data_IF_998257727026
#
_entry.id   IF_998257727026
#
_cell.length_a   1.000
_cell.length_b   1.000
_cell.length_c   1.000
_cell.angle_alpha   90.00
_cell.angle_beta   90.00
_cell.angle_gamma   90.00
#
_symmetry.space_group_name_H-M   'P 1'
#
loop_
_entity.id
_entity.type
_entity.pdbx_description
1 polymer ?
#
# COMPACT_ATOMS: atom_id res chain seq x y z
N UNK A 1 -30.12 18.44 -33.90
CA UNK A 1 -31.44 17.97 -33.96
C UNK A 1 -31.77 16.81 -33.45
N UNK A 2 -33.13 16.24 -33.10
CA UNK A 2 -33.52 15.10 -32.70
C UNK A 2 -34.88 15.20 -32.90
N UNK A 3 -35.44 13.46 -32.52
CA UNK A 3 -36.88 13.21 -32.83
C UNK A 3 -37.82 12.82 -31.82
N UNK A 4 -38.80 12.70 -32.23
CA UNK A 4 -39.67 11.95 -31.30
C UNK A 4 -40.30 11.14 -31.84
N UNK A 5 -41.07 9.64 -31.58
CA UNK A 5 -41.75 9.35 -32.16
C UNK A 5 -43.95 9.73 -31.22
N UNK A 6 -44.41 9.58 -32.69
CA UNK A 6 -45.78 10.29 -32.18
C UNK A 6 -46.64 8.92 -32.14
N UNK A 7 -47.75 8.45 -31.45
CA UNK A 7 -48.28 7.35 -31.82
C UNK A 7 -49.26 7.84 -33.30
N UNK A 8 -49.14 6.64 -34.19
CA UNK A 8 -49.51 6.77 -35.31
C UNK A 8 -50.74 5.31 -35.36
N UNK A 9 -51.95 5.09 -35.72
CA UNK A 9 -52.95 4.14 -35.35
C UNK A 9 -52.19 2.75 -36.64
N UNK A 10 -51.60 3.12 -37.55
CA UNK A 10 -51.01 2.95 -38.63
C UNK A 10 -50.17 1.90 -38.66
N UNK A 11 -49.84 0.66 -38.38
CA UNK A 11 -48.87 0.23 -37.81
C UNK A 11 -47.49 0.12 -38.96
N UNK A 12 -48.07 0.44 -40.35
CA UNK A 12 -46.94 0.48 -41.23
C UNK A 12 -46.73 2.19 -41.32
N UNK A 13 -46.79 2.83 -40.50
CA UNK A 13 -46.38 4.07 -40.97
C UNK A 13 -46.19 4.66 -39.20
N UNK A 14 -45.23 5.70 -39.46
CA UNK A 14 -44.48 6.53 -38.26
C UNK A 14 -45.15 7.84 -38.17
N UNK A 15 -45.34 8.73 -37.57
CA UNK A 15 -45.11 9.47 -37.50
C UNK A 15 -43.91 10.28 -36.45
N UNK A 16 -43.30 11.17 -37.01
CA UNK A 16 -41.61 11.47 -36.65
C UNK A 16 -41.66 13.38 -36.18
N UNK A 17 -42.17 13.90 -34.61
CA UNK A 17 -41.57 14.84 -34.44
C UNK A 17 -40.23 15.65 -34.36
N UNK A 18 -39.83 16.59 -35.52
CA UNK A 18 -38.35 16.43 -35.86
C UNK A 18 -37.98 17.90 -35.02
N UNK A 19 -37.23 17.76 -34.02
CA UNK A 19 -37.26 19.04 -33.37
C UNK A 19 -35.64 19.52 -33.84
N UNK A 20 -35.46 21.00 -34.31
CA UNK A 20 -34.30 21.16 -34.67
C UNK A 20 -34.29 22.69 -33.93
N UNK A 21 -32.82 22.92 -33.40
CA UNK A 21 -32.42 24.19 -32.65
C UNK A 21 -31.17 24.51 -33.01
N UNK A 22 -30.83 25.84 -33.67
CA UNK A 22 -29.66 26.15 -33.42
C UNK A 22 -28.57 26.03 -32.61
N UNK A 23 -26.91 25.61 -32.82
CA UNK A 23 -26.07 24.84 -32.19
C UNK A 23 -26.09 26.48 -31.17
N UNK A 24 -26.04 27.69 -31.69
CA UNK A 24 -25.30 28.18 -30.57
C UNK A 24 -26.67 28.77 -29.41
N UNK A 25 -27.72 28.69 -29.81
CA UNK A 25 -29.06 28.93 -28.79
C UNK A 25 -28.49 27.94 -27.73
N UNK A 26 -28.28 26.60 -28.50
CA UNK A 26 -28.22 25.11 -27.35
C UNK A 26 -26.85 25.68 -26.68
N UNK A 27 -25.49 25.79 -26.85
CA UNK A 27 -24.43 26.12 -26.62
C UNK A 27 -24.45 27.61 -25.48
N UNK A 28 -25.62 28.29 -25.62
CA UNK A 28 -25.68 29.51 -25.06
C UNK A 28 -26.81 29.45 -23.73
N UNK A 29 -27.51 28.47 -23.64
CA UNK A 29 -28.20 27.91 -23.13
C UNK A 29 -27.42 26.63 -21.77
N UNK A 30 -26.31 26.01 -22.02
CA UNK A 30 -25.37 25.40 -21.76
C UNK A 30 -24.22 25.77 -21.10
N UNK A 31 -24.41 27.44 -21.23
CA UNK A 31 -22.94 27.89 -20.80
C UNK A 31 -23.81 28.63 -19.32
N UNK A 32 -24.74 29.30 -19.39
CA UNK A 32 -25.70 29.63 -18.59
C UNK A 32 -25.95 28.90 -17.43
N UNK A 33 -26.54 27.63 -17.67
CA UNK A 33 -26.33 26.17 -16.57
C UNK A 33 -24.73 26.02 -16.02
N UNK A 34 -23.68 25.48 -16.85
CA UNK A 34 -23.06 25.54 -16.20
C UNK A 34 -22.33 26.81 -15.11
N UNK A 35 -22.47 28.10 -15.68
CA UNK A 35 -21.93 29.11 -14.82
C UNK A 35 -23.01 28.99 -13.57
N UNK A 36 -23.93 28.15 -13.15
CA UNK A 36 -24.62 27.84 -11.97
C UNK A 36 -24.22 26.97 -11.39
N UNK A 37 -23.27 26.04 -12.04
CA UNK A 37 -22.79 24.66 -11.87
C UNK A 37 -23.41 23.83 -11.84
N UNK A 38 -24.49 23.56 -12.53
CA UNK A 38 -25.17 22.26 -13.33
C UNK A 38 -24.83 21.26 -14.09
N UNK A 39 -24.81 20.40 -14.09
CA UNK A 39 -24.56 19.73 -15.33
C UNK A 39 -25.78 18.96 -16.14
N UNK A 40 -26.11 19.08 -17.08
CA UNK A 40 -26.80 19.10 -17.97
C UNK A 40 -27.06 17.81 -18.62
N UNK A 41 -27.71 16.90 -18.56
CA UNK A 41 -27.99 15.61 -18.96
C UNK A 41 -28.85 15.70 -20.46
N UNK A 42 -30.19 16.25 -20.59
CA UNK A 42 -30.94 16.68 -21.39
C UNK A 42 -31.52 17.78 -21.83
N UNK A 43 -31.39 18.58 -22.48
CA UNK A 43 -32.26 19.65 -22.81
C UNK A 43 -33.78 19.43 -24.35
N UNK A 44 -34.22 19.99 -23.80
CA UNK A 44 -35.74 19.37 -24.38
C UNK A 44 -36.62 21.00 -24.68
N UNK A 45 -37.81 20.60 -25.48
CA UNK A 45 -38.53 21.80 -25.97
C UNK A 45 -39.59 21.67 -25.15
N UNK A 46 -40.13 22.77 -24.54
CA UNK A 46 -41.06 22.96 -23.09
C UNK A 46 -42.75 22.77 -23.52
N UNK A 47 -43.14 23.17 -24.89
CA UNK A 47 -44.20 22.73 -25.52
C UNK A 47 -44.48 20.98 -25.97
N UNK A 48 -43.23 20.65 -26.13
CA UNK A 48 -43.09 19.13 -26.55
C UNK A 48 -43.98 18.23 -25.29
N UNK A 49 -43.60 18.61 -24.08
CA UNK A 49 -44.74 17.59 -23.54
C UNK A 49 -45.95 18.02 -22.92
N UNK A 50 -46.76 18.79 -23.57
CA UNK A 50 -47.92 19.48 -23.85
C UNK A 50 -48.43 18.12 -25.31
N UNK A 51 -47.60 17.95 -25.46
CA UNK A 51 -48.14 16.91 -26.98
C UNK A 51 -48.09 15.80 -27.15
N UNK A 52 -47.25 15.01 -26.14
CA UNK A 52 -46.72 13.39 -26.29
C UNK A 52 -47.60 12.76 -25.08
N UNK A 53 -47.39 13.62 -24.24
CA UNK A 53 -48.54 13.16 -22.67
C UNK A 53 -50.40 13.36 -23.43
N UNK A 54 -50.55 13.67 -24.49
CA UNK A 54 -52.30 14.30 -24.81
C UNK A 54 -52.93 13.19 -25.24
N UNK A 55 -54.01 12.56 -24.55
CA UNK A 55 -54.62 12.01 -25.03
C UNK A 55 -55.99 12.73 -25.10
N UNK A 56 -56.16 13.22 -26.49
CA UNK A 56 -57.53 14.19 -26.82
C UNK A 56 -58.67 13.23 -26.92
N UNK A 57 -60.07 14.31 -25.94
CA UNK A 57 -61.08 13.51 -25.48
C UNK A 57 -61.79 13.67 -26.90
N UNK A 58 -61.56 14.50 -27.85
CA UNK A 58 -62.51 14.42 -28.94
C UNK A 58 -61.20 15.38 -30.26
N UNK A 59 -61.82 15.62 -31.46
CA UNK A 59 -61.10 15.95 -32.28
C UNK A 59 -60.37 17.57 -31.71
N UNK A 60 -59.81 18.25 -31.81
CA UNK A 60 -59.44 19.49 -31.58
C UNK A 60 -57.85 19.90 -32.21
N UNK A 61 -57.44 21.21 -32.34
CA UNK A 61 -56.73 22.19 -32.19
C UNK A 61 -56.13 22.44 -30.88
N UNK A 62 -55.03 21.56 -30.52
CA UNK A 62 -54.59 22.69 -29.25
C UNK A 62 -53.31 23.46 -29.70
N UNK A 63 -53.72 24.84 -29.28
CA UNK A 63 -52.77 26.00 -29.02
C UNK A 63 -51.97 26.24 -27.53
N UNK A 64 -50.93 26.13 -27.46
CA UNK A 64 -50.14 26.26 -26.81
C UNK A 64 -48.98 27.16 -26.53
N UNK A 65 -49.17 28.33 -25.88
CA UNK A 65 -48.47 29.74 -25.93
C UNK A 65 -47.20 29.51 -24.77
N UNK A 66 -46.23 30.01 -25.19
CA UNK A 66 -45.38 30.85 -23.88
C UNK A 66 -44.77 32.49 -24.09
N UNK A 67 -45.07 33.32 -23.51
CA UNK A 67 -44.25 34.60 -23.94
C UNK A 67 -42.95 34.46 -23.78
N UNK A 68 -42.64 35.04 -25.44
CA UNK A 68 -41.11 35.17 -25.12
C UNK A 68 -40.71 36.53 -24.29
N UNK A 69 -41.01 37.85 -24.61
CA UNK A 69 -40.85 39.51 -24.33
C UNK A 69 -42.60 39.81 -24.12
N UNK A 70 -42.37 40.68 -23.59
CA UNK A 70 -43.93 41.53 -23.75
C UNK A 70 -44.75 41.61 -24.72
N UNK A 71 -44.18 41.62 -25.78
CA UNK A 71 -44.48 42.20 -27.06
C UNK A 71 -44.51 40.74 -27.79
N UNK A 72 -44.15 39.46 -27.58
CA UNK A 72 -44.37 38.56 -28.82
C UNK A 72 -44.31 36.82 -28.11
N UNK A 73 -44.65 36.13 -28.14
CA UNK A 73 -44.81 34.73 -28.08
C UNK A 73 -44.85 33.44 -29.11
N UNK A 74 -44.77 32.39 -28.33
CA UNK A 74 -44.44 31.73 -29.20
C UNK A 74 -45.49 30.72 -29.11
N UNK A 75 -45.89 30.18 -29.96
CA UNK A 75 -47.25 29.61 -30.26
C UNK A 75 -47.12 27.73 -30.79
N UNK A 76 -46.83 26.84 -29.99
CA UNK A 76 -47.26 25.85 -30.33
C UNK A 76 -49.19 25.00 -30.92
N UNK A 77 -48.95 24.61 -32.08
CA UNK A 77 -50.47 24.47 -32.57
C UNK A 77 -50.09 23.23 -33.20
N UNK A 78 -50.69 22.36 -32.45
CA UNK A 78 -51.03 20.84 -32.67
C UNK A 78 -52.46 20.10 -32.99
N UNK A 79 -52.24 19.32 -34.39
CA UNK A 79 -53.90 18.92 -34.87
C UNK A 79 -53.89 17.54 -34.49
N UNK A 80 -54.96 17.59 -33.43
CA UNK A 80 -55.64 16.07 -33.23
C UNK A 80 -56.55 15.57 -33.73
N UNK A 81 -56.57 14.42 -34.83
CA UNK A 81 -57.97 14.44 -35.08
C UNK A 81 -58.03 12.89 -35.37
N UNK A 82 -58.96 11.66 -34.94
CA UNK A 82 -59.38 10.57 -34.94
C UNK A 82 -58.54 10.24 -34.22
N UNK A 83 -58.14 10.48 -32.68
CA UNK A 83 -57.17 10.50 -31.54
C UNK A 83 -55.48 10.52 -31.92
N UNK A 84 -54.95 11.17 -32.57
CA UNK A 84 -53.42 11.11 -32.93
C UNK A 84 -53.57 12.20 -33.95
N UNK A 85 -51.60 13.08 -33.45
CA UNK A 85 -51.19 13.70 -33.81
C UNK A 85 -51.11 14.01 -35.59
N UNK A 86 -51.97 14.85 -36.39
CA UNK A 86 -51.75 14.81 -37.59
C UNK A 86 -50.72 16.06 -37.94
N UNK A 87 -50.74 17.32 -37.54
CA UNK A 87 -49.72 18.13 -37.75
C UNK A 87 -49.41 18.73 -36.81
N UNK A 88 -48.21 19.11 -36.39
CA UNK A 88 -47.90 20.31 -35.28
C UNK A 88 -46.45 21.19 -36.01
N UNK A 89 -46.96 22.53 -35.80
CA UNK A 89 -46.03 23.78 -35.96
C UNK A 89 -45.65 24.60 -34.82
N UNK A 90 -44.78 25.04 -34.57
CA UNK A 90 -44.15 26.28 -34.01
C UNK A 90 -44.29 27.86 -34.49
N UNK A 91 -44.90 28.38 -34.32
CA UNK A 91 -44.99 29.85 -35.19
C UNK A 91 -44.51 30.88 -33.81
N UNK A 92 -43.84 31.96 -34.13
CA UNK A 92 -43.53 32.98 -33.54
C UNK A 92 -44.52 33.90 -34.04
N UNK A 93 -45.45 34.75 -32.85
CA UNK A 93 -46.58 35.65 -32.80
C UNK A 93 -46.55 36.65 -32.06
N UNK A 94 -46.69 38.35 -33.03
CA UNK A 94 -46.72 39.25 -31.79
C UNK A 94 -48.26 39.16 -31.11
N UNK A 95 -47.70 39.74 -29.76
CA UNK A 95 -48.73 39.66 -28.83
C UNK A 95 -50.14 40.60 -28.94
N UNK A 96 -50.42 41.38 -30.26
CA UNK A 96 -50.93 42.23 -30.91
C UNK A 96 -52.56 41.44 -31.64
N UNK A 97 -52.95 42.58 -32.53
CA UNK A 97 -53.99 42.20 -33.23
C UNK A 97 -53.09 41.48 -34.69
N UNK A 98 -52.16 41.82 -35.19
CA UNK A 98 -51.01 41.35 -35.86
C UNK A 98 -50.98 39.88 -36.02
N UNK A 99 -50.89 39.36 -34.33
CA UNK A 99 -51.03 38.29 -34.12
C UNK A 99 -51.68 37.54 -34.04
N UNK A 100 -53.26 37.87 -33.78
CA UNK A 100 -54.30 37.15 -33.77
C UNK A 100 -54.65 36.83 -35.52
N UNK A 101 -54.34 37.14 -36.54
CA UNK A 101 -54.00 37.51 -38.15
C UNK A 101 -53.37 36.18 -38.35
N UNK A 102 -51.88 36.38 -37.87
CA UNK A 102 -51.43 35.55 -38.59
C UNK A 102 -51.38 34.18 -37.92
N UNK A 103 -51.93 33.85 -36.34
CA UNK A 103 -52.72 33.02 -35.79
C UNK A 103 -53.57 32.38 -36.75
N UNK A 104 -54.39 32.89 -37.32
CA UNK A 104 -55.51 32.89 -38.24
C UNK A 104 -55.15 32.03 -40.18
N UNK A 105 -54.17 32.85 -40.47
CA UNK A 105 -53.54 32.10 -41.66
C UNK A 105 -53.04 31.05 -41.09
N UNK A 106 -52.09 30.35 -40.28
CA UNK A 106 -51.55 29.83 -39.51
C UNK A 106 -52.90 28.50 -39.45
N UNK A 107 -53.72 28.94 -38.85
CA UNK A 107 -55.01 28.01 -38.91
C UNK A 107 -55.07 27.47 -40.20
N UNK A 108 -55.12 28.32 -41.47
CA UNK A 108 -56.44 28.26 -42.33
C UNK A 108 -55.22 27.58 -43.31
N UNK A 109 -54.16 27.90 -43.61
CA UNK A 109 -53.08 27.17 -44.24
C UNK A 109 -52.90 25.51 -43.94
N UNK A 110 -53.04 25.33 -42.48
CA UNK A 110 -53.00 23.57 -42.42
C UNK A 110 -54.44 22.88 -42.26
N UNK A 111 -55.16 24.06 -42.18
CA UNK A 111 -57.00 23.76 -42.54
C UNK A 111 -56.95 23.41 -44.44
N UNK A 112 -56.58 23.81 -44.69
CA UNK A 112 -56.17 23.74 -46.51
C UNK A 112 -55.44 22.26 -46.28
N UNK A 113 -54.34 22.23 -46.29
CA UNK A 113 -53.66 21.19 -46.43
C UNK A 113 -54.22 20.00 -45.51
N UNK A 114 -55.02 19.82 -44.92
CA UNK A 114 -55.57 18.74 -43.98
C UNK A 114 -57.26 18.99 -44.81
N UNK A 115 -57.52 19.14 -45.14
CA UNK A 115 -58.93 18.81 -46.27
C UNK A 115 -58.21 18.67 -47.79
N UNK A 116 -57.38 18.84 -48.92
CA UNK A 116 -56.84 18.39 -49.69
C UNK A 116 -56.16 17.16 -49.36
N UNK A 117 -55.40 16.49 -47.97
CA UNK A 117 -54.92 15.07 -47.90
C UNK A 117 -56.07 14.61 -47.38
N UNK A 118 -57.57 14.82 -46.78
CA UNK A 118 -58.33 14.45 -46.82
C UNK A 118 -59.02 13.65 -45.12
N UNK A 119 -57.63 14.45 -44.08
CA UNK A 119 -57.93 13.96 -43.14
C UNK A 119 -58.81 15.40 -42.16
N UNK A 120 -59.04 16.23 -42.54
CA UNK A 120 -59.56 17.28 -42.02
C UNK A 120 -60.82 17.10 -42.84
N UNK A 121 -62.10 16.55 -42.37
CA UNK A 121 -63.87 17.07 -43.00
C UNK A 121 -64.36 18.28 -41.88
N UNK A 122 -64.51 19.03 -41.21
CA UNK A 122 -64.78 19.40 -40.38
C UNK A 122 -63.91 20.58 -39.66
N UNK A 123 -63.80 22.06 -39.54
CA UNK A 123 -63.31 22.77 -38.46
C UNK A 123 -63.15 22.15 -36.62
N UNK A 124 -62.31 21.86 -36.14
CA UNK A 124 -62.29 21.19 -35.04
C UNK A 124 -62.90 21.81 -34.03
N UNK A 125 -62.74 21.29 -32.59
CA UNK A 125 -62.54 22.31 -31.48
C UNK A 125 -61.40 23.08 -31.25
N UNK A 126 -61.27 24.51 -30.75
CA UNK A 126 -59.84 24.89 -30.67
C UNK A 126 -59.94 24.62 -29.10
N UNK A 127 -58.65 24.55 -28.24
CA UNK A 127 -58.14 24.45 -27.26
C UNK A 127 -57.14 25.54 -27.09
N UNK A 128 -56.89 26.25 -26.00
CA UNK A 128 -55.87 27.59 -25.68
C UNK A 128 -55.67 26.74 -24.63
N UNK A 129 -54.18 26.85 -24.18
CA UNK A 129 -53.18 26.69 -23.35
C UNK A 129 -52.16 27.43 -22.86
N UNK A 130 -52.40 28.30 -22.08
CA UNK A 130 -51.59 29.48 -21.36
C UNK A 130 -51.59 30.13 -20.58
N UNK A 131 -50.45 30.83 -19.96
CA UNK A 131 -50.66 31.70 -18.52
C UNK A 131 -51.99 32.21 -18.75
N UNK A 132 -52.13 32.89 -17.44
CA UNK A 132 -54.06 33.37 -17.04
C UNK A 132 -54.13 34.52 -17.66
N UNK A 133 -53.30 35.55 -18.45
CA UNK A 133 -53.67 36.56 -19.35
C UNK A 133 -53.44 36.04 -20.56
N UNK A 134 -54.50 35.85 -21.45
CA UNK A 134 -54.45 35.46 -22.72
C UNK A 134 -54.94 37.04 -23.74
N UNK A 135 -54.37 37.17 -24.73
CA UNK A 135 -54.27 38.30 -25.50
C UNK A 135 -56.12 38.28 -26.06
N UNK A 136 -57.08 38.71 -25.92
CA UNK A 136 -58.27 39.00 -26.30
C UNK A 136 -58.88 38.78 -27.74
N UNK A 137 -57.81 39.25 -28.78
CA UNK A 137 -57.84 39.40 -29.76
C UNK A 137 -57.68 37.73 -30.19
N UNK A 138 -56.69 37.45 -29.97
CA UNK A 138 -56.67 35.87 -30.32
C UNK A 138 -57.97 34.85 -29.73
N UNK A 139 -58.18 35.06 -28.83
CA UNK A 139 -59.47 33.95 -28.55
C UNK A 139 -60.56 34.96 -29.27
N UNK A 140 -61.10 35.78 -29.44
CA UNK A 140 -61.98 36.60 -30.43
C UNK A 140 -62.02 35.61 -32.06
N UNK A 141 -60.53 35.89 -32.26
CA UNK A 141 -59.88 35.58 -33.82
C UNK A 141 -60.17 34.27 -34.02
N UNK A 142 -60.10 33.10 -32.84
CA UNK A 142 -60.10 31.83 -32.93
C UNK A 142 -62.31 31.49 -32.92
N UNK A 143 -62.25 32.30 -31.96
CA UNK A 143 -63.99 32.14 -32.07
C UNK A 143 -64.55 32.29 -33.34
N UNK A 144 -64.36 33.06 -34.14
CA UNK A 144 -64.60 33.73 -35.42
C UNK A 144 -63.97 32.35 -36.49
N UNK A 145 -63.06 31.50 -36.23
CA UNK A 145 -62.80 30.85 -37.31
C UNK A 145 -63.16 29.41 -37.06
N UNK A 146 -63.55 28.75 -35.53
CA UNK A 146 -64.11 27.47 -35.24
C UNK A 146 -65.71 27.89 -34.50
N UNK A 147 -66.39 27.44 -35.06
CA UNK A 147 -67.87 26.87 -35.06
C UNK A 147 -68.35 26.74 -33.60
N UNK A 148 -67.53 25.66 -33.40
CA UNK A 148 -67.95 24.49 -31.96
C UNK A 148 -67.32 25.14 -30.61
N UNK A 149 -66.67 26.70 -30.59
CA UNK A 149 -66.35 27.04 -29.47
C UNK A 149 -64.51 26.82 -28.83
N UNK A 150 -64.43 27.65 -28.29
CA UNK A 150 -63.41 28.07 -27.27
C UNK A 150 -63.05 27.10 -26.50
N UNK A 151 -62.21 26.44 -26.11
CA UNK A 151 -61.87 25.85 -24.65
C UNK A 151 -60.27 26.17 -23.86
N UNK A 152 -60.90 27.11 -22.95
CA UNK A 152 -59.33 27.23 -22.29
C UNK A 152 -59.25 26.63 -21.08
N UNK A 153 -57.71 25.73 -20.79
CA UNK A 153 -57.36 25.24 -20.15
C UNK A 153 -56.09 25.77 -19.66
N UNK A 154 -55.71 26.18 -18.09
CA UNK A 154 -55.07 26.67 -17.95
C UNK A 154 -53.17 25.98 -17.96
N UNK A 155 -52.43 26.46 -18.32
CA UNK A 155 -51.62 25.87 -18.58
C UNK A 155 -51.07 25.28 -17.37
N UNK A 156 -50.46 23.76 -16.87
CA UNK A 156 -49.57 23.36 -15.94
C UNK A 156 -48.81 24.07 -15.51
N UNK A 157 -48.53 24.63 -14.11
CA UNK A 157 -47.12 25.35 -13.55
C UNK A 157 -46.33 24.76 -14.38
N UNK A 158 -44.81 25.64 -14.06
CA UNK A 158 -43.28 25.27 -14.71
C UNK A 158 -43.13 24.41 -14.17
N UNK A 159 -43.04 24.08 -13.06
CA UNK A 159 -42.87 23.23 -11.83
C UNK A 159 -43.21 22.13 -11.88
N UNK A 160 -45.04 21.62 -12.69
CA UNK A 160 -44.97 20.60 -12.82
C UNK A 160 -44.55 19.66 -14.43
N UNK A 161 -44.86 20.91 -15.46
CA UNK A 161 -43.94 20.46 -16.03
C UNK A 161 -42.32 20.02 -16.41
N UNK A 162 -41.70 20.66 -15.73
CA UNK A 162 -40.60 20.05 -15.03
C UNK A 162 -40.46 18.64 -14.73
N UNK A 163 -40.84 18.82 -13.92
CA UNK A 163 -41.26 17.02 -13.24
C UNK A 163 -41.79 15.92 -14.31
N UNK A 164 -42.62 16.47 -14.87
CA UNK A 164 -43.38 15.51 -15.80
C UNK A 164 -42.21 15.15 -17.10
N UNK A 165 -41.03 16.71 -17.49
CA UNK A 165 -40.60 15.99 -18.23
C UNK A 165 -39.31 15.07 -17.76
N UNK A 166 -38.93 15.28 -16.55
CA UNK A 166 -38.01 15.16 -15.84
C UNK A 166 -37.97 13.27 -15.70
N UNK A 167 -39.36 12.85 -15.10
CA UNK A 167 -39.64 11.42 -14.99
C UNK A 167 -40.34 10.68 -16.64
N UNK A 168 -40.70 11.00 -17.85
CA UNK A 168 -40.49 10.66 -18.73
C UNK A 168 -39.26 10.86 -19.24
N UNK A 169 -38.05 11.81 -18.74
CA UNK A 169 -37.01 10.53 -19.42
C UNK A 169 -36.30 10.02 -18.72
N UNK A 170 -36.77 9.89 -17.49
CA UNK A 170 -36.08 8.47 -16.09
C UNK A 170 -36.55 7.08 -17.04
N UNK A 171 -37.99 7.29 -17.61
CA UNK A 171 -38.49 6.47 -18.19
C UNK A 171 -38.37 6.02 -19.39
N UNK A 172 -37.36 6.96 -19.97
CA UNK A 172 -37.43 6.61 -21.64
C UNK A 172 -38.57 6.46 -22.81
N UNK A 173 -39.41 8.05 -21.98
CA UNK A 173 -40.74 8.08 -23.09
C UNK A 173 -40.09 8.93 -23.25
N UNK A 174 -39.40 9.74 -23.49
CA UNK A 174 -39.15 10.90 -24.69
C UNK A 174 -37.42 10.43 -25.01
N UNK A 175 -37.23 10.42 -26.32
CA UNK A 175 -36.11 10.24 -27.11
C UNK A 175 -35.59 11.84 -27.58
N UNK A 176 -36.00 12.59 -27.70
CA UNK A 176 -35.80 14.12 -27.82
C UNK A 176 -34.87 14.62 -26.72
N UNK A 177 -33.65 14.64 -27.43
CA UNK A 177 -32.44 15.39 -26.61
C UNK A 177 -32.07 16.72 -27.63
N UNK A 178 -31.63 17.80 -27.60
CA UNK A 178 -31.08 18.35 -28.06
C UNK A 178 -29.95 18.81 -27.69
N UNK A 179 -29.19 18.28 -27.05
CA UNK A 179 -27.55 18.34 -26.22
C UNK A 179 -26.54 17.93 -27.38
N UNK A 180 -25.47 18.32 -27.90
CA UNK A 180 -24.83 18.05 -28.48
C UNK A 180 -24.07 16.73 -28.42
N UNK A 181 -23.66 15.40 -29.00
CA UNK A 181 -23.03 14.89 -28.68
C UNK A 181 -21.44 14.58 -27.95
N UNK A 182 -20.94 16.06 -28.56
CA UNK A 182 -19.67 16.72 -27.98
C UNK A 182 -19.42 16.60 -26.58
N UNK A 183 -20.41 17.93 -26.55
CA UNK A 183 -20.58 17.91 -25.29
C UNK A 183 -20.66 16.45 -23.57
N UNK A 184 -21.71 15.94 -24.01
CA UNK A 184 -22.21 14.62 -23.93
C UNK A 184 -21.28 13.62 -23.15
N UNK A 185 -20.00 13.76 -24.50
CA UNK A 185 -18.93 12.86 -24.19
C UNK A 185 -17.60 13.96 -23.47
N UNK A 186 -18.16 15.29 -23.55
CA UNK A 186 -17.04 16.10 -22.52
C UNK A 186 -17.61 15.60 -21.05
N UNK A 187 -18.69 15.49 -20.82
CA UNK A 187 -19.26 15.85 -19.48
C UNK A 187 -19.05 13.61 -18.73
N UNK A 188 -19.03 12.87 -19.67
CA UNK A 188 -18.80 11.60 -19.15
C UNK A 188 -17.42 11.67 -18.86
N UNK A 189 -16.24 11.94 -19.99
CA UNK A 189 -15.33 12.06 -19.81
C UNK A 189 -14.26 12.93 -18.27
N UNK A 190 -15.16 13.70 -17.88
CA UNK A 190 -14.65 14.58 -16.75
C UNK A 190 -14.93 13.45 -15.43
N UNK A 191 -16.41 13.20 -15.64
CA UNK A 191 -16.72 12.58 -14.86
C UNK A 191 -15.96 11.07 -14.31
N UNK A 192 -15.61 10.51 -15.65
CA UNK A 192 -14.86 9.33 -15.43
C UNK A 192 -13.63 9.86 -14.61
N UNK A 193 -12.87 10.76 -15.37
CA UNK A 193 -11.39 11.40 -15.14
C UNK A 193 -11.57 11.70 -13.35
N UNK A 194 -12.53 12.12 -12.98
CA UNK A 194 -12.45 12.19 -11.66
C UNK A 194 -13.12 11.09 -10.73
N UNK A 195 -13.62 10.17 -11.15
CA UNK A 195 -13.70 9.13 -10.45
C UNK A 195 -11.85 8.14 -10.53
N UNK A 196 -11.31 8.01 -11.48
CA UNK A 196 -10.40 7.80 -11.72
C UNK A 196 -9.66 8.05 -10.52
N UNK A 197 -9.23 9.81 -10.86
CA UNK A 197 -8.41 10.43 -9.74
C UNK A 197 -8.63 10.06 -8.28
N UNK A 198 -10.22 9.76 -8.00
CA UNK A 198 -10.53 9.72 -6.66
C UNK A 198 -10.16 8.21 -5.97
N UNK A 199 -9.98 7.34 -7.09
CA UNK A 199 -10.04 6.13 -6.69
C UNK A 199 -8.39 5.75 -6.50
N UNK A 200 -7.45 6.79 -7.25
CA UNK A 200 -6.24 6.64 -7.67
C UNK A 200 -5.39 7.22 -6.32
N UNK A 201 -6.05 8.75 -5.55
CA UNK A 201 -5.71 9.02 -4.44
C UNK A 201 -6.24 7.89 -3.06
N UNK A 202 -7.28 7.65 -3.10
CA UNK A 202 -7.26 6.48 -2.06
C UNK A 202 -6.15 5.34 -1.98
N UNK A 203 -6.10 4.32 -3.19
CA UNK A 203 -4.66 3.78 -2.95
C UNK A 203 -3.78 4.14 -2.70
N UNK A 204 -3.67 5.27 -3.22
CA UNK A 204 -1.97 6.09 -2.72
C UNK A 204 -1.99 6.20 -0.91
N UNK A 205 -3.33 6.89 -0.35
CA UNK A 205 -3.83 7.15 1.13
C UNK A 205 -3.49 5.65 1.44
N UNK A 206 -4.14 4.60 1.14
CA UNK A 206 -3.69 3.08 2.13
C UNK A 206 -2.30 2.66 1.72
N UNK A 207 -1.30 3.47 0.60
CA UNK A 207 -0.11 2.47 0.64
C UNK A 207 0.27 3.20 1.53
N UNK A 208 0.60 4.51 1.71
CA UNK A 208 1.33 5.51 2.75
C UNK A 208 0.66 5.42 3.94
N UNK A 209 -0.60 4.73 4.76
CA UNK A 209 -0.58 4.24 5.65
C UNK A 209 -0.12 2.86 5.98
N UNK A 210 0.02 2.27 4.94
CA UNK A 210 0.53 0.52 4.78
C UNK A 210 2.21 0.78 5.31
N UNK A 211 3.19 1.67 4.79
CA UNK A 211 4.23 2.38 4.39
C UNK A 211 4.44 2.73 6.38
N UNK A 212 3.46 3.14 6.96
CA UNK A 212 3.58 4.03 8.18
C UNK A 212 3.65 2.89 9.09
N UNK A 213 2.72 2.15 8.80
CA UNK A 213 2.51 0.48 10.00
C UNK A 213 4.18 0.07 9.76
N UNK A 214 4.25 -0.38 8.41
CA UNK A 214 5.36 -1.24 8.41
C UNK A 214 6.71 -0.27 9.14
N UNK A 215 7.11 0.99 8.66
CA UNK A 215 7.79 1.36 9.66
C UNK A 215 7.79 1.55 11.16
N UNK A 216 6.84 1.26 11.80
CA UNK A 216 6.24 1.33 13.32
C UNK A 216 6.76 -0.16 13.90
N UNK A 217 6.52 -0.92 12.96
CA UNK A 217 6.94 -2.59 13.34
C UNK A 217 8.16 -2.48 12.82
N UNK A 218 8.63 -1.80 12.38
CA UNK A 218 10.38 -2.22 12.38
C UNK A 218 11.25 -1.39 13.10
N UNK A 219 10.57 -0.40 13.76
CA UNK A 219 11.31 0.58 14.57
C UNK A 219 11.14 -0.32 16.09
N UNK A 220 9.80 -0.96 16.15
CA UNK A 220 9.61 -1.54 17.72
C UNK A 220 10.18 -3.10 17.73
N UNK A 221 10.54 -3.80 16.37
CA UNK A 221 11.84 -4.81 16.28
C UNK A 221 12.99 -4.63 16.32
N UNK A 222 13.40 -3.88 16.09
CA UNK A 222 14.68 -2.94 16.56
C UNK A 222 15.06 -2.69 17.83
N UNK A 223 14.12 -1.97 19.00
CA UNK A 223 14.52 -2.16 20.39
C UNK A 223 14.56 -3.81 20.91
N UNK A 224 13.68 -4.21 20.40
CA UNK A 224 13.93 -5.80 21.15
C UNK A 224 15.26 -6.56 20.96
N UNK A 225 15.50 -6.46 19.89
CA UNK A 225 16.71 -6.64 19.34
C UNK A 225 18.17 -6.17 19.96
N UNK A 226 17.70 -4.81 20.54
CA UNK A 226 18.82 -3.81 21.65
C UNK A 226 18.74 -4.95 22.90
N UNK A 227 17.89 -5.07 23.28
CA UNK A 227 17.89 -5.62 24.65
C UNK A 227 18.23 -6.76 24.49
N UNK A 228 18.09 -8.02 24.01
CA UNK A 228 18.68 -9.27 23.20
C UNK A 228 20.25 -8.73 23.45
N UNK A 229 20.75 -7.75 22.40
CA UNK A 229 22.20 -8.08 22.45
C UNK A 229 23.01 -7.94 23.69
N UNK A 230 21.82 -6.58 24.43
CA UNK A 230 22.29 -6.17 25.71
C UNK A 230 22.79 -7.61 26.68
N UNK A 231 21.13 -8.35 27.17
CA UNK A 231 21.70 -9.32 27.51
C UNK A 231 22.54 -10.30 27.67
N UNK A 232 23.17 -10.59 25.95
CA UNK A 232 24.25 -11.33 25.41
C UNK A 232 25.15 -10.82 26.01
N UNK A 233 25.63 -9.47 25.59
CA UNK A 233 27.11 -8.82 26.50
C UNK A 233 26.81 -8.83 27.99
N UNK A 234 26.05 -8.90 28.27
CA UNK A 234 25.94 -9.00 30.31
C UNK A 234 26.64 -10.39 30.49
N UNK A 235 26.39 -11.61 29.86
CA UNK A 235 26.48 -13.05 30.06
C UNK A 235 28.19 -13.27 29.68
N UNK A 236 28.34 -12.63 28.67
CA UNK A 236 29.62 -12.94 27.99
C UNK A 236 30.73 -12.92 29.04
N UNK A 237 30.00 -11.26 30.06
CA UNK A 237 31.69 -11.38 31.35
C UNK A 237 31.73 -11.78 32.37
N UNK A 238 30.27 -12.57 32.43
CA UNK A 238 30.08 -13.66 33.34
C UNK A 238 31.30 -14.81 33.23
N UNK A 239 31.14 -15.21 31.74
CA UNK A 239 31.93 -16.43 31.44
C UNK A 239 33.07 -15.87 30.76
N UNK A 240 33.49 -14.57 31.14
CA UNK A 240 35.17 -13.94 31.28
C UNK A 240 35.77 -14.46 32.50
N UNK A 241 34.73 -14.18 33.46
CA UNK A 241 35.61 -14.54 35.11
C UNK A 241 35.70 -15.88 35.55
N UNK A 242 34.76 -16.98 35.01
CA UNK A 242 35.02 -18.17 35.24
C UNK A 242 36.13 -18.67 34.62
N UNK A 243 36.64 -18.57 33.31
CA UNK A 243 37.67 -19.14 32.82
C UNK A 243 39.08 -18.98 33.50
N UNK A 244 39.31 -17.45 34.36
CA UNK A 244 40.21 -17.23 34.81
C UNK A 244 40.53 -17.31 36.19
N UNK A 245 39.28 -17.66 36.68
CA UNK A 245 39.01 -18.18 37.86
C UNK A 245 39.75 -19.85 38.32
N UNK A 246 39.55 -20.93 36.74
CA UNK A 246 39.44 -21.73 36.59
C UNK A 246 41.17 -21.90 36.15
N UNK A 247 41.86 -21.35 35.63
CA UNK A 247 43.25 -21.12 35.23
C UNK A 247 44.36 -21.07 36.84
N UNK A 248 43.48 -20.28 37.34
CA UNK A 248 44.19 -20.25 38.70
C UNK A 248 44.43 -21.48 39.92
N UNK A 249 43.68 -22.12 39.67
CA UNK A 249 43.81 -23.84 40.24
C UNK A 249 44.62 -24.60 39.92
N UNK A 250 44.31 -24.32 38.44
CA UNK A 250 45.36 -25.48 37.37
C UNK A 250 47.08 -25.12 37.67
N UNK A 251 47.44 -23.69 37.96
CA UNK A 251 48.80 -23.56 38.25
C UNK A 251 49.25 -23.55 39.92
N UNK A 252 48.15 -23.46 40.87
CA UNK A 252 48.79 -24.08 42.40
C UNK A 252 48.78 -25.41 42.76
N UNK A 253 48.05 -26.15 42.18
CA UNK A 253 48.06 -27.68 41.94
C UNK A 253 49.68 -28.55 41.17
N UNK A 254 50.00 -27.69 40.09
CA UNK A 254 51.51 -28.19 39.41
C UNK A 254 52.78 -27.71 40.48
N UNK A 255 52.09 -26.70 41.51
CA UNK A 255 53.45 -26.13 41.95
C UNK A 255 53.66 -27.22 43.61
N UNK A 256 52.43 -28.34 43.96
CA UNK A 256 52.42 -29.15 45.25
C UNK A 256 53.13 -30.06 44.36
N UNK A 257 53.06 -30.99 43.24
CA UNK A 257 52.95 -32.05 43.01
C UNK A 257 55.27 -31.92 42.62
N UNK A 258 55.39 -30.49 41.74
CA UNK A 258 56.43 -30.37 41.78
C UNK A 258 57.48 -30.36 42.81
N UNK A 259 57.29 -30.10 44.22
CA UNK A 259 57.71 -30.18 45.58
C UNK A 259 57.57 -31.47 46.39
N UNK A 260 56.98 -32.33 45.96
CA UNK A 260 57.03 -34.00 46.27
C UNK A 260 57.98 -34.71 44.91
N UNK A 261 57.87 -34.67 44.15
CA UNK A 261 59.11 -35.31 43.80
C UNK A 261 60.20 -34.67 43.76
N UNK A 262 60.84 -33.48 44.04
CA UNK A 262 61.83 -33.19 44.38
C UNK A 262 62.32 -33.64 45.96
N UNK A 263 61.33 -33.90 46.60
CA UNK A 263 61.72 -34.58 48.48
C UNK A 263 61.92 -35.96 48.00
N UNK A 264 61.06 -36.47 47.25
CA UNK A 264 61.37 -38.16 46.62
C UNK A 264 62.69 -38.35 46.29
N UNK A 265 63.13 -37.58 45.10
CA UNK A 265 64.46 -37.67 44.75
C UNK A 265 65.55 -37.42 45.77
N UNK A 266 65.47 -36.45 46.58
CA UNK A 266 66.69 -36.22 47.74
C UNK A 266 66.78 -36.95 48.29
N UNK A 267 65.49 -38.03 48.76
CA UNK A 267 65.67 -39.13 49.50
C UNK A 267 66.37 -40.27 49.18
N UNK A 268 66.10 -40.80 48.41
CA UNK A 268 66.72 -41.84 47.17
C UNK A 268 67.80 -41.75 47.15
N UNK A 269 68.16 -40.41 46.84
CA UNK A 269 69.99 -40.13 46.54
C UNK A 269 71.07 -40.00 48.13
N UNK A 270 69.83 -40.25 49.14
CA UNK A 270 70.88 -39.66 50.36
C UNK A 270 70.92 -41.12 50.97
N UNK A 271 69.86 -42.07 50.67
CA UNK A 271 69.93 -43.80 51.28
C UNK A 271 70.86 -44.42 50.20
N UNK A 272 71.47 -44.08 48.84
CA UNK A 272 72.04 -44.96 47.80
C UNK A 272 73.18 -44.47 48.14
N UNK A 273 73.78 -43.72 48.67
CA UNK A 273 75.07 -43.07 48.92
C UNK A 273 75.82 -43.56 49.47
N UNK A 274 77.18 -44.21 49.17
CA UNK A 274 78.22 -44.90 49.52
C UNK A 274 78.81 -44.38 50.82
N UNK A 275 79.39 -45.01 51.83
CA UNK A 275 80.17 -44.54 53.41
C UNK A 275 81.34 -44.03 52.95
N UNK A 276 81.63 -42.85 53.07
CA UNK A 276 82.86 -42.39 52.76
C UNK A 276 82.77 -40.85 51.62
N UNK A 277 81.50 -40.61 51.55
CA UNK A 277 81.33 -39.71 49.96
C UNK A 277 80.29 -38.67 50.51
N UNK A 278 80.76 -37.43 50.22
CA UNK A 278 79.70 -36.49 50.95
C UNK A 278 79.18 -35.40 49.65
N UNK A 279 77.70 -35.13 49.58
CA UNK A 279 76.92 -34.40 48.87
C UNK A 279 77.22 -32.69 48.99
N UNK A 280 77.45 -32.09 48.20
CA UNK A 280 78.29 -30.73 48.26
C UNK A 280 76.67 -29.74 47.76
N UNK A 281 76.27 -30.26 46.86
CA UNK A 281 74.96 -29.70 46.43
C UNK A 281 74.12 -30.29 45.30
N UNK A 282 72.77 -30.31 45.73
CA UNK A 282 71.91 -30.51 45.33
C UNK A 282 70.81 -29.34 44.34
N UNK A 283 70.80 -29.45 43.15
CA UNK A 283 70.18 -28.29 42.37
C UNK A 283 68.86 -28.87 42.04
N UNK A 284 67.93 -29.13 41.76
CA UNK A 284 66.72 -29.29 40.48
C UNK A 284 65.92 -28.20 40.18
N UNK A 285 65.86 -28.44 38.70
CA UNK A 285 65.74 -26.97 37.74
C UNK A 285 64.06 -27.63 36.64
N UNK A 286 63.07 -27.18 36.95
CA UNK A 286 62.33 -27.05 36.37
C UNK A 286 61.29 -28.79 36.23
N UNK A 287 61.85 -29.18 37.37
CA UNK A 287 61.13 -30.25 37.44
C UNK A 287 61.39 -31.71 36.74
N UNK A 288 62.53 -31.11 36.30
CA UNK A 288 63.05 -32.36 35.18
C UNK A 288 64.27 -33.00 35.70
N UNK A 289 65.40 -31.37 35.80
CA UNK A 289 66.67 -31.94 36.27
C UNK A 289 67.20 -31.78 37.22
N UNK A 290 68.04 -33.11 37.63
CA UNK A 290 68.76 -32.86 39.15
C UNK A 290 69.93 -33.14 38.78
N UNK A 291 70.88 -31.76 39.48
CA UNK A 291 72.43 -32.08 39.09
C UNK A 291 72.65 -31.94 40.26
N UNK A 292 74.06 -33.65 40.72
CA UNK A 292 74.20 -33.86 42.21
C UNK A 292 75.65 -33.35 41.49
N UNK A 293 76.15 -32.82 42.84
CA UNK A 293 77.96 -32.84 43.22
C UNK A 293 78.40 -32.95 44.35
N UNK A 294 79.58 -33.49 44.76
CA UNK A 294 80.15 -34.22 45.77
C UNK A 294 81.76 -34.19 45.67
N UNK A 295 82.28 -34.69 46.80
CA UNK A 295 83.48 -34.85 47.22
C UNK A 295 83.79 -36.24 47.17
N UNK A 296 84.93 -37.09 47.11
CA UNK A 296 85.41 -38.36 47.26
C UNK A 296 86.86 -38.13 47.16
N UNK A 297 87.76 -39.10 48.88
CA UNK A 297 88.93 -39.36 48.44
C UNK A 297 89.44 -40.13 47.35
N UNK A 298 90.42 -39.67 46.86
CA UNK A 298 91.30 -40.10 45.79
C UNK A 298 91.31 -41.18 45.39
N UNK A 299 91.34 -42.23 46.85
CA UNK A 299 91.93 -43.79 47.00
C UNK A 299 90.62 -44.42 46.46
N UNK A 300 89.40 -44.10 46.58
CA UNK A 300 88.15 -44.44 46.35
C UNK A 300 87.14 -44.10 44.91
N UNK A 301 87.41 -43.57 44.29
CA UNK A 301 87.06 -43.30 42.88
C UNK A 301 86.25 -43.58 42.20
N UNK A 302 86.67 -44.93 42.18
CA UNK A 302 86.07 -46.49 41.45
C UNK A 302 84.24 -46.39 42.13
N UNK A 303 84.10 -46.19 43.39
CA UNK A 303 83.00 -46.13 44.11
C UNK A 303 82.04 -44.85 43.66
N UNK A 304 82.61 -43.85 42.84
CA UNK A 304 81.47 -42.95 41.41
C UNK A 304 80.88 -43.72 40.30
N UNK A 305 81.65 -44.69 40.30
CA UNK A 305 81.55 -45.49 39.00
C UNK A 305 80.17 -46.41 39.19
N UNK A 306 80.53 -47.46 40.70
CA UNK A 306 79.56 -48.11 41.41
C UNK A 306 78.29 -46.67 41.76
N UNK A 307 78.46 -46.11 41.97
CA UNK A 307 76.88 -44.99 42.59
C UNK A 307 76.54 -44.66 41.55
N UNK A 308 76.96 -44.78 40.40
CA UNK A 308 76.45 -43.83 39.45
C UNK A 308 75.11 -45.42 38.26
N UNK A 309 75.88 -46.46 38.64
CA UNK A 309 75.20 -47.62 38.30
C UNK A 309 74.18 -47.89 39.09
N UNK A 310 74.10 -48.10 40.54
CA UNK A 310 73.19 -47.70 41.19
C UNK A 310 72.16 -46.56 41.21
N UNK A 311 72.22 -45.87 40.92
CA UNK A 311 71.66 -44.59 40.70
C UNK A 311 70.50 -44.65 39.35
N UNK A 312 71.20 -45.63 38.18
CA UNK A 312 70.59 -46.07 37.24
C UNK A 312 69.78 -47.16 37.41
N UNK A 313 69.79 -47.93 38.35
CA UNK A 313 68.99 -48.90 38.97
C UNK A 313 67.92 -48.14 40.19
N UNK A 314 68.16 -47.24 40.52
CA UNK A 314 66.93 -46.53 41.65
C UNK A 314 65.70 -46.72 41.07
N UNK A 315 65.00 -47.61 41.91
CA UNK A 315 63.37 -47.66 41.78
C UNK A 315 62.80 -46.82 42.66
N UNK A 316 61.32 -46.32 42.55
CA UNK A 316 60.25 -45.61 43.68
C UNK A 316 59.10 -46.65 43.37
N UNK A 317 58.74 -47.02 44.18
CA UNK A 317 57.33 -47.62 44.00
C UNK A 317 57.49 -48.87 42.85
N UNK A 318 58.43 -49.78 42.29
CA UNK A 318 58.46 -50.19 41.47
C UNK A 318 58.66 -49.82 39.72
N UNK A 319 59.03 -48.59 40.22
CA UNK A 319 59.52 -47.32 39.25
C UNK A 319 60.92 -47.09 38.57
N UNK A 320 61.81 -46.90 37.59
CA UNK A 320 62.71 -46.40 37.46
C UNK A 320 62.44 -45.09 37.52
N UNK A 321 63.17 -43.87 38.80
CA UNK A 321 62.95 -42.40 39.49
C UNK A 321 63.34 -41.58 37.92
N UNK A 322 64.72 -42.19 37.30
CA UNK A 322 65.59 -41.55 36.75
C UNK A 322 65.69 -41.81 34.90
N UNK A 323 64.95 -41.13 33.95
CA UNK A 323 64.96 -41.42 32.98
C UNK A 323 66.32 -41.68 32.13
N UNK A 324 67.02 -40.47 32.53
CA UNK A 324 68.59 -40.56 31.64
C UNK A 324 69.24 -40.25 33.06
N UNK A 325 70.41 -40.40 33.43
CA UNK A 325 71.89 -40.55 34.04
C UNK A 325 73.29 -39.98 33.27
N UNK A 326 73.38 -39.00 33.12
CA UNK A 326 74.98 -38.58 32.56
C UNK A 326 76.33 -38.92 32.90
N UNK A 327 76.77 -39.49 32.21
CA UNK A 327 78.43 -39.87 33.09
C UNK A 327 78.93 -39.03 34.08
N UNK A 328 79.26 -39.52 34.88
CA UNK A 328 80.19 -39.22 36.04
C UNK A 328 81.52 -38.15 35.76
N UNK A 329 81.12 -36.76 35.61
CA UNK A 329 82.40 -36.19 35.64
C UNK A 329 83.35 -36.37 37.02
N UNK A 330 84.35 -36.78 36.85
CA UNK A 330 85.18 -36.74 37.86
C UNK A 330 86.55 -35.84 37.07
N UNK A 331 86.91 -34.66 38.09
CA UNK A 331 87.66 -33.66 38.59
C UNK A 331 88.77 -33.77 39.79
N UNK A 332 90.13 -34.38 39.55
CA UNK A 332 91.41 -34.63 40.34
C UNK A 332 91.33 -33.33 41.06
N UNK A 333 90.90 -32.74 42.04
CA UNK A 333 91.59 -31.47 42.85
C UNK A 333 92.81 -31.47 43.72
N UNK A 334 93.64 -30.53 43.20
CA UNK A 334 94.84 -30.31 43.41
C UNK A 334 95.22 -30.07 45.11
N UNK A 335 95.68 -30.70 45.81
CA UNK A 335 96.42 -30.09 47.49
C UNK A 335 96.27 -28.41 47.26
N UNK A 336 95.23 -28.67 48.18
CA UNK A 336 94.94 -26.83 48.63
C UNK A 336 95.79 -26.96 50.32
N UNK A 337 96.15 -25.75 50.67
CA UNK A 337 96.51 -25.53 51.74
C UNK A 337 95.36 -25.76 53.02
N UNK A 338 93.98 -25.66 52.73
CA UNK A 338 92.52 -25.42 53.66
C UNK A 338 92.58 -26.69 53.71
N UNK A 339 92.87 -28.06 52.73
CA UNK A 339 92.41 -29.42 52.74
C UNK A 339 93.72 -30.17 52.17
N UNK A 340 94.07 -30.77 53.74
CA UNK A 340 95.35 -31.50 53.72
C UNK A 340 94.98 -33.06 53.01
N UNK A 341 93.99 -33.25 53.01
CA UNK A 341 93.48 -34.72 52.05
C UNK A 341 93.21 -34.86 50.47
N UNK A 342 94.05 -35.16 49.87
CA UNK A 342 93.83 -35.52 48.60
C UNK A 342 91.99 -35.82 48.16
N UNK A 343 91.02 -35.00 47.46
CA UNK A 343 89.83 -35.49 47.25
C UNK A 343 89.14 -34.63 45.59
N UNK A 344 89.05 -35.41 44.96
CA UNK A 344 88.67 -35.54 43.70
C UNK A 344 86.77 -35.26 44.25
N UNK A 345 86.71 -34.19 42.94
CA UNK A 345 85.08 -34.06 43.07
C UNK A 345 84.22 -34.60 42.02
N UNK A 346 83.10 -34.85 42.17
CA UNK A 346 82.28 -35.87 41.75
C UNK A 346 80.89 -35.51 41.02
N UNK A 347 80.34 -34.73 39.62
CA UNK A 347 79.32 -34.41 39.54
C UNK A 347 78.47 -35.17 38.10
N UNK A 348 77.14 -35.16 38.24
CA UNK A 348 76.80 -35.92 37.63
C UNK A 348 75.13 -35.38 36.72
N UNK A 349 74.57 -35.29 35.93
CA UNK A 349 73.00 -34.57 35.58
C UNK A 349 72.25 -35.94 35.73
N UNK A 350 71.12 -35.93 36.41
CA UNK A 350 70.09 -36.91 36.11
C UNK A 350 68.83 -36.26 36.07
N UNK A 351 67.99 -37.09 34.86
CA UNK A 351 66.83 -36.27 34.58
C UNK A 351 65.71 -36.88 35.10
N UNK A 352 64.34 -36.39 35.96
CA UNK A 352 64.05 -37.62 36.49
C UNK A 352 62.83 -37.54 35.58
N UNK A 353 62.49 -39.00 35.75
CA UNK A 353 61.10 -39.63 34.63
C UNK A 353 59.50 -38.46 35.49
N UNK A 354 59.10 -37.87 35.08
CA UNK A 354 57.89 -37.14 35.58
C UNK A 354 56.88 -38.65 35.70
N UNK A 355 56.51 -38.72 37.19
CA UNK A 355 56.03 -39.43 37.45
C UNK A 355 54.49 -38.61 37.60
N UNK A 356 53.75 -39.03 36.57
CA UNK A 356 52.40 -38.72 36.65
C UNK A 356 52.18 -37.43 35.43
N UNK A 357 51.08 -38.47 34.06
CA UNK A 357 50.08 -37.73 33.51
C UNK A 357 49.51 -39.19 33.24
N UNK A 358 48.25 -39.74 34.22
CA UNK A 358 46.75 -39.65 33.68
C UNK A 358 46.24 -38.35 34.09
#
# INVERSE_FOLDING_TARGET
WSFQNLPCPDPEQQSLLLVLAERSAVDGVLSQLESIGYQTDQITFSGLQGLVGFEPPSDCVRISWEPRDEHSADCLISWHIDGWTKDAGLVHVPMDERGAQALVNHLNNAAWSGELEGWLKQAPEVRFEGPEEEPGSWIEAAKKWSSLGVEHEDAPHSEVRAHECAERSVRGKSTVNLMPEDVHRGYRQSYVDGLWWSSLKGVGLIYIFAVGIYFAAMEWRKTENLDLQVAMRSRANAFTNTMALQAKVNILQEQVDLKYSALDSLRMISELMPDGMSLLSFNFRQGKIVTLRGNIPTDQTAKVTDYHESLIGAQVDGKPLFESVSDPTISATGTSRRNPVQSSTWSFNCELRRSGFE
#
